data_IF_708090416448
#
_entry.id   IF_708090416448
#
_cell.length_a   1.000
_cell.length_b   1.000
_cell.length_c   1.000
_cell.angle_alpha   90.00
_cell.angle_beta   90.00
_cell.angle_gamma   90.00
#
_symmetry.space_group_name_H-M   'P 1'
#
loop_
_entity.id
_entity.type
_entity.pdbx_description
1 polymer ?
#
# COMPACT_ATOMS: atom_id res chain seq x y z
N UNK A 1 -0.38 57.70 -2.90
CA UNK A 1 0.49 56.70 -2.64
C UNK A 1 -0.64 54.95 -2.86
N UNK A 2 0.12 54.57 -3.63
CA UNK A 2 -0.11 53.20 -4.09
C UNK A 2 -0.36 52.21 -3.23
N UNK A 3 -1.23 51.26 -2.84
CA UNK A 3 -1.33 50.17 -1.92
C UNK A 3 -0.52 49.18 -2.51
N UNK A 4 0.34 48.57 -2.24
CA UNK A 4 0.75 47.42 -2.59
C UNK A 4 0.20 46.42 -2.46
N UNK A 5 -0.66 45.79 -3.43
CA UNK A 5 -0.65 44.44 -2.93
C UNK A 5 0.88 43.43 -2.34
N UNK A 6 0.32 42.71 -1.84
CA UNK A 6 1.62 41.52 -1.65
C UNK A 6 0.66 40.08 -2.02
N UNK A 7 0.67 40.04 -3.14
CA UNK A 7 0.76 38.43 -4.25
C UNK A 7 1.23 38.04 -3.16
N UNK A 8 0.67 37.04 -1.83
CA UNK A 8 1.81 35.54 -1.82
C UNK A 8 1.53 35.00 -2.36
N UNK A 9 2.77 34.63 -3.07
CA UNK A 9 3.06 33.71 -3.86
C UNK A 9 3.46 33.21 -3.53
N UNK A 10 2.45 31.45 -3.05
CA UNK A 10 2.77 30.11 -2.78
C UNK A 10 3.78 29.61 -3.81
N UNK A 11 5.10 29.58 -3.06
CA UNK A 11 6.43 28.73 -3.76
C UNK A 11 6.09 27.67 -3.36
N UNK A 12 6.43 26.64 -4.61
CA UNK A 12 6.18 25.13 -4.61
C UNK A 12 7.30 24.90 -3.43
N UNK A 13 7.02 24.45 -2.30
CA UNK A 13 7.79 23.93 -1.20
C UNK A 13 8.36 22.87 -1.97
N UNK A 14 9.74 22.64 -2.28
CA UNK A 14 10.34 21.72 -2.62
C UNK A 14 10.21 20.35 -1.87
N UNK A 15 9.76 19.71 -2.58
CA UNK A 15 9.32 18.11 -1.93
C UNK A 15 10.58 17.14 -1.74
N UNK A 16 11.64 18.11 -1.68
CA UNK A 16 13.34 17.02 -1.43
C UNK A 16 13.30 17.02 0.16
N UNK A 17 12.40 17.09 0.98
CA UNK A 17 12.38 16.67 2.35
C UNK A 17 11.77 15.34 2.61
N UNK A 18 11.09 14.67 2.15
CA UNK A 18 9.92 14.02 3.00
C UNK A 18 9.92 12.48 2.02
N UNK A 19 11.31 12.08 1.27
CA UNK A 19 11.06 10.73 0.85
C UNK A 19 12.74 10.58 -0.37
N UNK A 20 13.61 11.54 -0.11
CA UNK A 20 15.07 11.24 -1.00
C UNK A 20 15.87 10.74 0.68
N UNK A 21 16.07 9.44 0.61
CA UNK A 21 17.15 8.52 1.03
C UNK A 21 18.48 8.92 0.28
N UNK A 22 19.07 9.97 0.07
CA UNK A 22 19.86 10.92 -0.56
C UNK A 22 21.11 11.01 0.41
N UNK A 23 22.13 10.69 -0.22
CA UNK A 23 23.00 10.16 1.11
C UNK A 23 23.97 11.42 1.49
N UNK A 24 23.39 12.60 0.65
CA UNK A 24 23.93 14.18 0.90
C UNK A 24 23.09 15.03 0.35
N UNK A 25 22.97 15.69 1.38
CA UNK A 25 22.22 17.16 1.08
C UNK A 25 23.05 18.71 0.36
N UNK A 26 22.52 18.83 -0.60
CA UNK A 26 23.18 20.13 -1.12
C UNK A 26 22.78 21.68 -0.63
N UNK A 27 23.81 21.74 -0.10
CA UNK A 27 23.61 23.63 0.18
C UNK A 27 23.30 23.93 -1.46
N UNK A 28 22.03 25.07 -1.30
CA UNK A 28 21.90 26.22 -2.39
C UNK A 28 22.97 26.71 -3.07
N UNK A 29 24.13 26.70 -2.91
CA UNK A 29 25.46 27.17 -3.44
C UNK A 29 26.44 26.96 -3.83
N UNK A 30 26.14 25.38 -4.41
CA UNK A 30 27.18 24.33 -4.71
C UNK A 30 28.53 24.14 -3.93
N UNK A 31 28.12 24.28 -2.73
CA UNK A 31 29.12 23.56 -1.59
C UNK A 31 28.70 22.02 -1.93
N UNK A 32 29.84 21.70 -1.25
CA UNK A 32 30.31 20.19 -1.07
C UNK A 32 28.97 19.67 -0.10
N UNK A 33 28.31 18.33 -0.45
CA UNK A 33 27.21 18.11 0.16
C UNK A 33 27.40 17.36 1.03
N UNK A 34 26.98 17.95 2.33
CA UNK A 34 27.35 17.20 3.68
C UNK A 34 26.20 16.13 3.78
N UNK A 35 26.88 14.98 4.44
CA UNK A 35 26.22 13.78 4.85
C UNK A 35 24.94 14.14 5.41
N UNK A 36 23.37 13.41 4.91
CA UNK A 36 22.36 13.93 5.57
C UNK A 36 22.49 13.12 6.74
N UNK A 37 22.43 14.31 7.61
CA UNK A 37 22.46 13.71 9.20
C UNK A 37 21.28 12.66 9.70
N UNK A 38 20.31 12.21 8.84
CA UNK A 38 18.95 11.30 9.24
C UNK A 38 20.00 10.16 8.96
N UNK A 39 21.06 9.96 8.08
CA UNK A 39 21.18 8.63 7.99
C UNK A 39 22.19 7.96 8.70
N UNK A 40 22.95 8.91 9.77
CA UNK A 40 23.30 8.26 10.84
C UNK A 40 23.05 7.87 11.91
N UNK A 41 21.67 8.42 11.76
CA UNK A 41 20.41 7.62 12.97
C UNK A 41 19.21 6.84 12.36
N UNK A 42 20.09 6.14 10.84
CA UNK A 42 18.98 5.31 10.51
C UNK A 42 19.36 3.79 9.69
N UNK A 43 19.43 2.59 10.02
CA UNK A 43 19.56 1.37 9.25
C UNK A 43 18.91 0.51 8.68
N UNK A 44 18.83 0.45 7.61
CA UNK A 44 18.14 -0.90 6.90
C UNK A 44 17.66 -1.40 7.86
N UNK A 45 16.53 -1.89 7.68
CA UNK A 45 15.86 -3.37 8.49
C UNK A 45 14.69 -4.03 7.89
N UNK A 46 14.66 -5.22 8.20
CA UNK A 46 13.56 -6.13 7.50
C UNK A 46 12.98 -6.63 8.81
N UNK A 47 11.54 -6.82 8.55
CA UNK A 47 10.84 -7.23 9.25
C UNK A 47 10.49 -8.42 8.69
N UNK A 48 10.24 -9.13 9.08
CA UNK A 48 9.58 -10.72 8.46
C UNK A 48 8.38 -10.81 9.82
N UNK A 49 8.15 -12.26 9.34
CA UNK A 49 7.16 -13.10 10.88
C UNK A 49 8.02 -13.57 11.83
N UNK A 50 7.53 -13.58 13.29
CA UNK A 50 8.27 -13.63 14.30
C UNK A 50 7.94 -15.29 14.10
N UNK A 51 9.27 -15.88 14.87
CA UNK A 51 9.23 -17.21 14.77
C UNK A 51 8.56 -18.39 15.33
N UNK A 52 7.63 -19.23 15.05
CA UNK A 52 6.80 -20.02 15.03
C UNK A 52 7.17 -21.21 16.00
N UNK A 53 6.42 -21.76 16.11
CA UNK A 53 6.82 -23.29 17.04
C UNK A 53 8.04 -23.99 16.34
N UNK A 54 7.95 -24.17 15.39
CA UNK A 54 8.81 -24.98 14.34
C UNK A 54 10.34 -23.91 14.66
N UNK A 55 10.12 -23.06 14.62
CA UNK A 55 11.47 -22.69 14.53
C UNK A 55 11.66 -21.83 13.28
N UNK A 56 10.96 -21.68 12.54
CA UNK A 56 10.39 -21.32 11.19
C UNK A 56 9.68 -19.59 11.47
N UNK A 57 10.35 -18.79 10.45
CA UNK A 57 9.24 -17.29 10.22
C UNK A 57 8.63 -17.82 9.03
N UNK A 58 7.58 -18.71 8.58
CA UNK A 58 6.90 -18.72 7.97
C UNK A 58 5.39 -19.53 8.50
N UNK A 59 4.48 -18.83 7.46
CA UNK A 59 3.45 -19.81 7.80
C UNK A 59 2.21 -20.38 7.19
N UNK A 60 2.52 -21.74 7.49
CA UNK A 60 1.94 -22.98 6.59
C UNK A 60 0.69 -23.38 6.29
N UNK A 61 0.35 -23.05 5.00
CA UNK A 61 -1.38 -23.17 4.97
C UNK A 61 -2.07 -24.13 3.95
N UNK A 62 -2.97 -25.45 4.92
CA UNK A 62 -3.37 -26.06 3.60
C UNK A 62 -4.40 -25.33 3.14
N UNK A 63 -4.83 -26.05 1.82
CA UNK A 63 -5.71 -25.59 1.00
C UNK A 63 -7.19 -24.99 1.18
N UNK A 64 -7.17 -23.54 0.91
CA UNK A 64 -8.32 -22.84 1.72
C UNK A 64 -8.46 -22.46 3.14
N UNK A 65 -7.15 -22.63 3.70
CA UNK A 65 -7.17 -22.49 5.28
C UNK A 65 -6.90 -21.19 5.48
N UNK A 66 -7.03 -20.75 6.88
CA UNK A 66 -6.97 -19.12 7.07
C UNK A 66 -6.25 -19.55 8.21
N UNK A 67 -4.98 -19.31 8.48
CA UNK A 67 -3.80 -19.08 9.20
C UNK A 67 -3.60 -17.50 9.78
N UNK A 68 -2.73 -17.57 11.07
CA UNK A 68 -2.33 -16.39 11.60
C UNK A 68 -0.62 -16.07 11.93
N UNK A 69 0.08 -15.43 11.75
CA UNK A 69 0.76 -14.91 12.18
C UNK A 69 1.16 -13.46 12.99
N UNK A 70 2.47 -12.70 13.30
CA UNK A 70 2.63 -11.69 13.98
C UNK A 70 4.07 -11.36 13.20
N UNK A 71 3.97 -10.23 13.35
CA UNK A 71 5.13 -9.38 13.38
C UNK A 71 5.53 -8.56 14.30
N UNK A 72 7.11 -8.82 15.44
CA UNK A 72 6.86 -7.64 16.30
C UNK A 72 7.87 -6.60 15.88
N UNK A 73 7.75 -5.53 16.09
CA UNK A 73 9.09 -4.56 16.04
C UNK A 73 9.31 -4.52 17.59
N UNK A 74 10.80 -4.81 18.01
CA UNK A 74 11.35 -4.93 19.40
C UNK A 74 11.59 -2.88 19.81
N UNK A 75 12.16 -2.75 21.26
CA UNK A 75 11.95 -1.59 21.94
C UNK A 75 13.05 -0.95 20.96
N UNK A 76 13.63 -1.52 20.02
CA UNK A 76 15.45 -0.41 19.33
C UNK A 76 14.96 0.74 18.86
N UNK A 77 13.77 0.82 18.18
CA UNK A 77 13.16 1.64 17.17
C UNK A 77 12.46 1.88 16.45
N UNK A 78 11.44 2.41 15.87
CA UNK A 78 10.66 2.69 15.10
C UNK A 78 11.26 2.35 13.42
N UNK A 79 10.22 1.87 13.27
CA UNK A 79 10.66 0.99 11.61
C UNK A 79 9.18 1.74 10.53
N UNK A 80 10.23 2.72 9.66
CA UNK A 80 9.46 3.07 8.63
C UNK A 80 9.67 2.00 7.12
N UNK A 81 8.75 1.27 6.88
CA UNK A 81 8.40 0.49 5.45
C UNK A 81 8.10 1.19 4.53
N UNK A 82 8.70 0.84 3.67
CA UNK A 82 8.79 1.80 2.54
C UNK A 82 8.85 0.62 1.01
N UNK A 83 8.87 -1.02 1.34
CA UNK A 83 8.30 -1.98 0.67
C UNK A 83 8.32 -2.99 0.97
N UNK A 84 7.28 -4.08 0.49
CA UNK A 84 7.24 -5.35 0.53
C UNK A 84 7.52 -6.95 -0.07
N UNK A 85 7.70 -7.39 0.22
CA UNK A 85 8.68 -8.60 -0.41
C UNK A 85 7.82 -9.94 0.10
N UNK A 86 7.63 -10.78 -0.58
CA UNK A 86 7.50 -12.26 -0.25
C UNK A 86 8.22 -13.98 -1.44
N UNK A 87 7.74 -14.64 -1.34
CA UNK A 87 8.32 -15.83 -2.28
C UNK A 87 7.31 -16.08 -3.08
N UNK A 88 7.76 -15.94 -4.55
CA UNK A 88 7.24 -15.76 -6.09
C UNK A 88 6.18 -16.85 -6.22
N UNK A 89 6.38 -17.97 -5.55
CA UNK A 89 5.62 -19.14 -5.41
C UNK A 89 4.39 -19.36 -4.83
N UNK A 90 4.53 -18.69 -3.62
CA UNK A 90 3.31 -18.44 -2.89
C UNK A 90 2.71 -17.44 -2.62
N UNK A 91 2.67 -16.97 -3.80
CA UNK A 91 1.66 -15.32 -3.80
C UNK A 91 0.13 -15.32 -3.96
N UNK A 92 -0.49 -17.03 -4.37
CA UNK A 92 -2.07 -17.23 -4.81
C UNK A 92 -2.53 -17.28 -3.11
N UNK A 93 -2.67 -16.13 -2.22
CA UNK A 93 -3.71 -16.27 -1.34
C UNK A 93 -3.96 -14.37 -1.01
N UNK A 94 -5.09 -14.94 -0.23
CA UNK A 94 -5.43 -13.49 0.75
C UNK A 94 -5.15 -13.33 1.76
N UNK A 95 -4.34 -11.98 2.29
CA UNK A 95 -4.09 -11.71 3.57
C UNK A 95 -4.66 -10.35 4.01
N UNK A 96 -4.81 -10.17 5.15
CA UNK A 96 -5.71 -8.66 6.14
C UNK A 96 -4.52 -8.36 7.16
N UNK A 97 -4.13 -7.11 7.12
CA UNK A 97 -2.79 -6.79 8.05
C UNK A 97 -3.67 -6.18 9.08
N UNK A 98 -3.53 -6.29 10.55
CA UNK A 98 -3.80 -5.36 11.64
C UNK A 98 -2.59 -4.94 12.80
N UNK A 99 -2.86 -3.82 12.95
CA UNK A 99 -2.17 -3.42 14.29
C UNK A 99 -2.74 -4.24 15.45
N UNK A 100 -2.16 -4.83 16.10
CA UNK A 100 -2.99 -5.65 17.29
C UNK A 100 -2.98 -4.81 18.59
N UNK A 101 -2.64 -3.85 18.46
CA UNK A 101 -3.11 -2.79 19.76
C UNK A 101 -4.14 -2.16 19.74
N UNK A 102 -4.23 -1.60 18.31
CA UNK A 102 -5.53 -0.82 18.09
C UNK A 102 -6.93 -1.29 17.38
N UNK A 103 -6.51 -2.57 16.85
CA UNK A 103 -7.45 -3.00 16.17
C UNK A 103 -7.63 -2.42 14.48
N UNK A 104 -6.85 -1.41 14.01
CA UNK A 104 -6.38 -1.12 13.21
C UNK A 104 -5.89 -1.50 11.81
N UNK A 105 -6.87 -1.49 11.14
CA UNK A 105 -6.99 -2.34 9.66
C UNK A 105 -6.12 -1.11 8.88
N UNK A 106 -4.73 -2.52 7.99
CA UNK A 106 -4.21 -0.78 6.70
C UNK A 106 -4.68 -1.19 5.61
N UNK A 107 -5.91 -2.17 5.57
CA UNK A 107 -6.72 -2.27 4.54
C UNK A 107 -8.20 -1.94 4.83
N UNK A 108 -9.45 -2.51 3.70
CA UNK A 108 -10.97 -2.62 3.68
C UNK A 108 -11.03 -3.65 4.32
N UNK A 109 -10.49 -4.68 3.21
CA UNK A 109 -10.47 -6.45 3.59
C UNK A 109 -9.27 -6.81 3.41
N UNK A 110 -9.51 -8.15 3.12
CA UNK A 110 -8.85 -8.97 2.43
C UNK A 110 -7.94 -8.83 1.31
N UNK A 111 -7.11 -8.74 0.55
CA UNK A 111 -6.56 -8.11 -0.57
C UNK A 111 -5.73 -8.93 -1.01
N UNK A 112 -5.56 -9.19 -2.19
CA UNK A 112 -4.88 -10.97 -2.86
C UNK A 112 -3.25 -10.18 -3.28
N UNK A 113 -2.20 -11.19 -2.58
CA UNK A 113 -1.08 -10.79 -2.56
C UNK A 113 -0.50 -10.34 -3.67
N UNK A 114 -0.42 -10.89 -4.48
CA UNK A 114 0.21 -10.66 -5.98
C UNK A 114 -0.35 -8.91 -6.34
N UNK A 115 -1.29 -8.31 -5.55
CA UNK A 115 -1.57 -6.83 -5.81
C UNK A 115 -0.59 -6.04 -5.36
N UNK A 116 -0.53 -6.52 -4.21
CA UNK A 116 0.63 -5.37 -3.07
C UNK A 116 1.93 -6.28 -2.36
N UNK A 117 1.94 -7.74 -2.93
CA UNK A 117 3.79 -8.46 -2.65
C UNK A 117 4.62 -8.31 -3.74
N UNK A 118 5.65 -7.81 -3.63
CA UNK A 118 6.48 -8.31 -4.43
C UNK A 118 7.72 -9.41 -4.82
N UNK A 119 8.30 -9.74 -4.99
CA UNK A 119 9.52 -10.68 -5.10
C UNK A 119 10.60 -10.04 -4.38
N UNK A 120 11.06 -11.10 -3.85
CA UNK A 120 12.93 -10.45 -3.11
C UNK A 120 13.50 -9.83 -4.21
N UNK A 121 13.79 -10.28 -5.67
CA UNK A 121 14.06 -9.43 -6.72
C UNK A 121 13.28 -7.90 -7.12
N UNK A 122 11.96 -8.03 -7.12
CA UNK A 122 11.16 -6.89 -7.11
C UNK A 122 10.72 -6.43 -6.22
N UNK A 123 10.75 -5.98 -5.36
CA UNK A 123 10.28 -5.59 -4.29
C UNK A 123 8.92 -4.54 -4.32
N UNK A 124 7.46 -4.77 -4.09
CA UNK A 124 6.56 -3.76 -4.34
C UNK A 124 6.75 -2.65 -2.98
N UNK A 125 7.25 -1.43 -4.06
CA UNK A 125 7.55 -0.15 -3.38
C UNK A 125 6.33 0.51 -3.07
N UNK A 126 6.10 0.89 -1.69
CA UNK A 126 4.35 1.42 -1.31
C UNK A 126 5.05 3.07 -1.79
N UNK A 127 3.55 3.51 -2.06
CA UNK A 127 3.66 5.38 -2.71
C UNK A 127 4.01 5.91 -1.35
N UNK A 128 3.28 5.34 -0.02
CA UNK A 128 3.49 6.47 1.14
C UNK A 128 3.91 5.17 2.14
N UNK A 129 5.29 5.48 2.61
CA UNK A 129 5.69 4.46 3.60
C UNK A 129 4.57 3.84 5.12
N UNK A 130 4.74 2.90 5.43
CA UNK A 130 3.76 2.79 6.64
C UNK A 130 5.09 2.87 7.74
N UNK A 131 4.65 3.75 8.76
CA UNK A 131 5.41 3.78 10.06
C UNK A 131 5.22 2.63 11.46
N UNK A 132 5.70 1.87 11.90
CA UNK A 132 5.69 0.92 12.58
C UNK A 132 6.28 1.29 13.85
N UNK A 133 5.82 1.58 14.98
CA UNK A 133 5.83 2.50 15.94
C UNK A 133 6.81 1.55 17.17
N UNK A 134 7.38 1.75 17.86
CA UNK A 134 8.30 0.78 18.85
C UNK A 134 7.12 -0.06 19.83
N UNK A 135 7.43 -0.91 19.84
CA UNK A 135 6.60 -2.52 20.61
C UNK A 135 5.40 -2.78 19.97
N UNK A 136 4.94 -2.39 18.27
CA UNK A 136 4.21 -2.36 17.75
C UNK A 136 4.30 -3.24 17.22
N UNK A 137 2.93 -4.43 17.59
CA UNK A 137 2.62 -6.05 16.63
C UNK A 137 2.14 -5.58 15.31
N UNK A 138 1.96 -6.22 14.29
CA UNK A 138 1.16 -6.03 13.53
C UNK A 138 0.84 -7.81 13.70
N UNK A 139 -0.61 -7.91 13.34
CA UNK A 139 -1.08 -9.31 12.92
C UNK A 139 -1.78 -9.23 11.71
N UNK A 140 -1.35 -10.88 11.34
CA UNK A 140 -1.26 -10.93 10.03
C UNK A 140 -2.46 -11.93 9.68
N UNK A 141 -3.46 -11.99 9.20
CA UNK A 141 -4.61 -13.07 9.01
C UNK A 141 -4.39 -13.51 7.12
N UNK A 142 -4.37 -14.29 6.88
CA UNK A 142 -4.37 -15.36 5.65
C UNK A 142 -4.77 -16.29 5.41
N UNK A 143 -5.63 -15.97 4.26
CA UNK A 143 -6.12 -17.60 3.64
C UNK A 143 -5.15 -17.75 2.12
N UNK A 144 -5.02 -19.41 2.20
CA UNK A 144 -4.60 -20.02 0.87
C UNK A 144 -6.06 -20.04 -0.24
N UNK A 145 -5.27 -19.32 -1.36
CA UNK A 145 -6.13 -19.02 -2.44
C UNK A 145 -6.59 -20.76 -2.92
N UNK A 146 -5.81 -21.51 -2.79
CA UNK A 146 -5.50 -22.99 -4.09
C UNK A 146 -6.73 -23.81 -3.53
N UNK A 147 -7.28 -24.36 -4.47
CA UNK A 147 -8.17 -25.11 -4.59
C UNK A 147 -8.59 -26.63 -4.39
N UNK A 148 -7.07 -26.86 -4.72
CA UNK A 148 -6.67 -28.04 -4.07
C UNK A 148 -5.74 -28.48 -3.09
N UNK A 149 -5.19 -29.86 -2.67
CA UNK A 149 -4.27 -29.84 -1.06
C UNK A 149 -3.51 -29.34 -1.70
N UNK A 150 -2.76 -28.35 -1.95
CA UNK A 150 -1.52 -27.71 -2.15
C UNK A 150 -1.35 -26.86 -0.67
N UNK A 151 -0.11 -27.28 -0.15
CA UNK A 151 -0.40 -26.57 1.38
C UNK A 151 0.87 -25.14 0.56
N UNK A 152 0.60 -24.04 0.98
CA UNK A 152 1.03 -23.34 0.89
C UNK A 152 2.20 -22.80 1.83
N UNK A 153 3.42 -22.17 1.61
CA UNK A 153 4.48 -21.83 2.87
C UNK A 153 4.27 -19.92 2.59
N UNK A 154 3.37 -19.37 3.09
CA UNK A 154 3.53 -17.73 2.92
C UNK A 154 5.01 -17.29 3.75
N UNK A 155 5.92 -16.66 2.78
CA UNK A 155 6.80 -15.74 3.59
C UNK A 155 6.70 -14.26 3.08
N UNK A 156 6.64 -13.55 4.09
CA UNK A 156 6.48 -12.06 4.05
C UNK A 156 7.60 -11.28 5.07
N UNK A 157 8.47 -10.25 4.32
CA UNK A 157 9.43 -9.53 4.53
C UNK A 157 9.24 -8.12 4.25
N UNK A 158 9.18 -6.85 5.02
CA UNK A 158 9.04 -5.62 4.92
C UNK A 158 10.27 -5.14 4.91
N UNK A 159 10.50 -4.08 4.18
CA UNK A 159 11.56 -3.34 3.71
C UNK A 159 11.61 -2.49 4.32
N UNK A 160 12.11 -1.48 5.27
CA UNK A 160 12.39 -0.35 5.70
C UNK A 160 13.97 0.08 6.12
N UNK A 161 13.63 1.14 6.87
CA UNK A 161 14.76 2.00 7.97
C UNK A 161 14.25 1.67 9.35
N UNK A 162 15.15 1.53 10.30
CA UNK A 162 14.97 1.39 11.76
C UNK A 162 15.45 2.94 12.17
N UNK A 163 15.15 3.52 12.97
CA UNK A 163 15.24 5.18 13.26
C UNK A 163 15.62 4.99 14.71
N UNK A 164 16.73 4.82 15.06
CA UNK A 164 17.39 4.92 16.61
C UNK A 164 17.37 6.64 17.14
N UNK A 165 16.40 7.58 17.08
CA UNK A 165 16.10 8.42 17.63
C UNK A 165 15.86 8.50 19.11
N UNK A 166 16.57 9.86 19.83
CA UNK A 166 15.52 9.81 20.94
C UNK A 166 14.10 10.72 20.59
N UNK A 167 12.88 9.84 21.48
CA UNK A 167 11.61 10.23 21.07
C UNK A 167 11.47 11.88 21.56
N UNK A 168 12.41 12.44 21.96
CA UNK A 168 12.03 13.93 22.18
C UNK A 168 13.12 14.92 21.35
N UNK A 169 13.38 14.30 19.66
CA UNK A 169 14.00 14.89 18.91
C UNK A 169 12.80 15.62 17.91
N UNK A 170 12.49 16.72 17.85
CA UNK A 170 11.29 17.62 16.94
C UNK A 170 11.42 16.99 15.75
N UNK A 171 12.47 15.90 15.23
CA UNK A 171 12.01 16.23 13.17
C UNK A 171 11.68 14.60 13.29
N UNK A 172 12.27 14.05 14.57
CA UNK A 172 11.01 12.98 14.62
C UNK A 172 9.44 13.12 15.09
N UNK A 173 9.37 13.48 15.74
CA UNK A 173 7.96 14.49 16.37
C UNK A 173 7.19 14.78 14.92
N UNK A 174 7.58 15.73 14.26
CA UNK A 174 7.12 16.32 12.85
C UNK A 174 6.95 15.17 11.79
N UNK A 175 7.75 13.95 11.72
CA UNK A 175 7.88 12.95 10.54
C UNK A 175 6.74 11.83 11.34
N UNK A 176 6.74 11.54 12.71
CA UNK A 176 5.74 11.08 13.14
C UNK A 176 4.20 11.23 13.08
N UNK A 177 4.46 12.87 13.17
CA UNK A 177 2.87 13.71 13.09
C UNK A 177 2.15 13.40 11.64
N UNK A 178 3.19 13.57 10.78
CA UNK A 178 2.98 13.59 9.21
C UNK A 178 2.39 11.94 8.68
N UNK A 179 3.28 11.31 9.08
CA UNK A 179 3.20 9.70 8.77
C UNK A 179 1.87 9.03 9.63
N UNK A 180 1.24 9.59 10.79
CA UNK A 180 0.27 9.12 11.20
C UNK A 180 -0.93 10.15 10.93
N UNK A 181 -1.03 11.58 10.16
CA UNK A 181 -2.33 12.03 9.66
C UNK A 181 -2.53 10.96 8.38
N UNK A 182 -1.31 10.53 7.84
CA UNK A 182 -1.45 10.29 6.32
C UNK A 182 -1.23 8.90 6.38
N UNK A 183 -1.96 7.86 6.68
CA UNK A 183 -1.83 6.18 6.58
C UNK A 183 -1.99 5.77 5.35
N UNK A 184 -0.75 4.85 4.85
CA UNK A 184 -0.97 3.82 3.66
C UNK A 184 -1.92 3.19 4.16
N UNK A 185 -2.63 2.71 2.91
CA UNK A 185 -3.98 2.31 2.99
C UNK A 185 -4.05 1.69 1.63
N UNK A 186 -4.84 -0.11 1.93
CA UNK A 186 -5.25 -0.67 0.83
C UNK A 186 -6.86 -0.75 0.78
N UNK A 187 -7.21 -0.09 -0.48
CA UNK A 187 -8.40 -0.53 -0.71
C UNK A 187 -8.82 -1.33 -1.94
N UNK A 188 -9.69 -2.49 -1.38
CA UNK A 188 -10.23 -4.08 -2.81
C UNK A 188 -11.36 -3.57 -2.96
N UNK A 189 -11.85 -4.36 -3.83
CA UNK A 189 -13.43 -4.83 -4.39
C UNK A 189 -14.34 -5.36 -3.43
N UNK A 190 -15.01 -4.64 -2.90
CA UNK A 190 -16.06 -4.62 -1.57
C UNK A 190 -16.86 -6.09 -1.61
N UNK A 191 -17.05 -6.67 -2.91
CA UNK A 191 -16.87 -8.39 -3.12
C UNK A 191 -16.05 -8.88 -3.97
N UNK A 192 -15.78 -10.20 -3.74
CA UNK A 192 -15.10 -10.92 -5.09
C UNK A 192 -15.45 -11.00 -6.15
N UNK A 193 -14.51 -10.59 -7.20
CA UNK A 193 -15.34 -10.54 -8.47
C UNK A 193 -14.79 -12.58 -9.53
N UNK A 194 -16.14 -13.12 -9.63
CA UNK A 194 -15.83 -14.14 -10.04
C UNK A 194 -16.47 -13.74 -11.53
N UNK A 195 -16.36 -13.56 -12.68
CA UNK A 195 -16.76 -13.77 -13.79
C UNK A 195 -16.60 -14.62 -14.18
N UNK A 196 -18.07 -15.64 -15.00
CA UNK A 196 -18.48 -16.42 -15.80
C UNK A 196 -17.49 -16.50 -17.08
N UNK A 197 -17.20 -17.58 -17.89
CA UNK A 197 -16.30 -17.33 -19.31
C UNK A 197 -17.06 -15.99 -20.10
N UNK A 198 -16.45 -15.39 -20.82
CA UNK A 198 -17.10 -14.36 -21.57
C UNK A 198 -18.21 -13.38 -21.23
N UNK A 199 -18.03 -13.77 -19.83
CA UNK A 199 -19.15 -12.59 -18.79
C UNK A 199 -19.02 -10.93 -18.34
N UNK A 200 -20.06 -10.63 -18.13
CA UNK A 200 -19.54 -9.35 -17.66
C UNK A 200 -20.04 -9.08 -15.87
N UNK A 201 -19.36 -8.49 -15.09
CA UNK A 201 -19.57 -7.87 -13.59
C UNK A 201 -19.31 -6.69 -13.25
N UNK A 202 -19.53 -6.44 -12.66
CA UNK A 202 -19.49 -5.21 -11.99
C UNK A 202 -19.20 -4.77 -10.48
N UNK A 203 -18.15 -4.25 -9.78
CA UNK A 203 -17.51 -4.45 -8.39
C UNK A 203 -17.73 -2.69 -7.85
N UNK A 204 -17.43 -2.73 -6.92
CA UNK A 204 -17.37 -1.40 -6.05
C UNK A 204 -16.24 -1.24 -5.08
N UNK A 205 -15.25 -0.45 -5.18
CA UNK A 205 -14.47 0.23 -4.04
C UNK A 205 -15.42 0.89 -3.52
N UNK A 206 -15.31 1.14 -2.47
CA UNK A 206 -16.33 1.70 -1.14
C UNK A 206 -15.12 2.57 -0.12
N UNK A 207 -14.74 3.93 0.04
CA UNK A 207 -14.39 4.29 0.49
C UNK A 207 -14.37 4.86 2.01
N UNK A 208 -13.45 4.64 3.13
CA UNK A 208 -14.16 5.04 4.64
C UNK A 208 -14.24 6.18 4.87
N UNK A 209 -15.47 6.06 5.81
CA UNK A 209 -16.40 7.63 6.03
C UNK A 209 -15.29 8.78 6.99
N UNK A 210 -14.27 7.70 6.86
CA UNK A 210 -13.98 8.91 8.33
C UNK A 210 -12.66 9.54 7.57
N UNK A 211 -12.02 9.27 6.21
CA UNK A 211 -10.90 10.03 5.69
C UNK A 211 -10.82 9.92 4.03
N UNK A 212 -10.35 11.25 3.72
CA UNK A 212 -9.82 11.34 2.32
C UNK A 212 -9.38 10.41 1.83
N UNK A 213 -9.61 9.85 0.38
CA UNK A 213 -8.22 8.37 0.31
C UNK A 213 -7.47 9.60 -0.89
N UNK A 214 -5.84 9.69 -1.01
CA UNK A 214 -4.93 10.07 -1.98
C UNK A 214 -4.53 8.96 -2.31
N UNK A 215 -5.35 8.16 -3.86
CA UNK A 215 -5.46 7.39 -4.97
C UNK A 215 -3.99 7.32 -5.38
N UNK A 216 -2.89 6.71 -5.49
CA UNK A 216 -1.84 6.17 -5.98
C UNK A 216 -1.41 5.48 -7.31
N UNK A 217 -1.73 4.46 -7.25
CA UNK A 217 -1.70 3.05 -8.00
C UNK A 217 -2.72 2.52 -7.44
N UNK A 218 -3.03 2.01 -8.94
CA UNK A 218 -3.93 0.50 -9.34
C UNK A 218 -3.34 -0.73 -9.80
N UNK A 219 -3.50 -1.74 -8.68
CA UNK A 219 -3.02 -2.91 -9.42
C UNK A 219 -4.09 -3.80 -9.43
N UNK A 220 -3.58 -5.14 -10.33
CA UNK A 220 -5.00 -6.20 -9.92
C UNK A 220 -4.35 -7.11 -10.17
N UNK A 221 -4.76 -8.38 -10.12
CA UNK A 221 -4.62 -9.71 -9.96
C UNK A 221 -6.15 -10.25 -10.75
N UNK A 222 -5.70 -11.70 -11.45
CA UNK A 222 -6.71 -12.16 -12.29
C UNK A 222 -6.56 -13.41 -12.94
N UNK A 223 -6.92 -14.69 -12.99
CA UNK A 223 -6.93 -16.21 -13.06
C UNK A 223 -7.05 -15.86 -14.72
N UNK A 224 -7.22 -14.77 -15.92
CA UNK A 224 -7.42 -14.74 -17.17
C UNK A 224 -7.38 -13.07 -17.69
N UNK A 225 -7.23 -13.32 -18.85
CA UNK A 225 -7.67 -12.12 -19.47
C UNK A 225 -8.83 -10.93 -19.73
N UNK A 226 -9.05 -9.68 -19.26
CA UNK A 226 -10.14 -9.22 -19.18
C UNK A 226 -10.21 -8.29 -19.75
N UNK A 227 -11.42 -6.84 -19.84
CA UNK A 227 -11.22 -5.39 -19.58
C UNK A 227 -11.80 -5.40 -18.52
N UNK A 228 -11.53 -3.80 -18.83
CA UNK A 228 -12.19 -3.00 -17.33
C UNK A 228 -12.52 -1.51 -17.56
N UNK A 229 -13.52 -0.84 -16.96
CA UNK A 229 -14.06 0.53 -17.24
C UNK A 229 -13.96 0.80 -15.70
N UNK A 230 -13.42 2.16 -15.44
CA UNK A 230 -13.87 2.90 -13.88
C UNK A 230 -14.65 3.86 -14.20
N UNK A 231 -15.32 4.18 -12.98
CA UNK A 231 -16.32 4.91 -12.79
C UNK A 231 -16.68 5.58 -11.52
N UNK A 232 -16.84 6.64 -10.92
CA UNK A 232 -17.56 7.16 -9.81
C UNK A 232 -19.18 7.01 -9.61
N UNK A 233 -19.33 5.70 -8.97
CA UNK A 233 -20.81 4.80 -8.79
C UNK A 233 -21.79 6.20 -9.24
N UNK A 234 -21.80 7.42 -8.83
CA UNK A 234 -22.62 8.42 -8.56
C UNK A 234 -22.76 9.33 -9.41
N UNK A 235 -21.76 9.69 -10.33
CA UNK A 235 -21.47 10.44 -11.29
C UNK A 235 -21.20 10.16 -12.83
N UNK A 236 -21.89 11.11 -14.09
CA UNK A 236 -20.84 10.41 -14.94
C UNK A 236 -19.14 10.65 -15.31
N UNK A 237 -18.54 10.81 -13.80
CA UNK A 237 -17.25 10.83 -14.23
C UNK A 237 -16.67 9.55 -14.44
N UNK A 238 -15.49 9.30 -15.81
CA UNK A 238 -15.45 8.02 -15.91
C UNK A 238 -13.81 8.43 -16.05
N UNK A 239 -13.46 7.42 -15.96
CA UNK A 239 -11.20 7.37 -15.34
C UNK A 239 -10.51 6.63 -16.64
N UNK A 240 -11.80 6.48 -17.57
CA UNK A 240 -10.84 5.81 -18.84
C UNK A 240 -12.11 6.46 -20.12
N UNK A 241 -11.85 6.47 -21.08
CA UNK A 241 -12.33 6.87 -22.66
C UNK A 241 -13.21 5.44 -22.93
N UNK A 242 -12.49 4.64 -22.74
CA UNK A 242 -12.78 2.77 -22.94
C UNK A 242 -12.21 2.46 -22.50
N UNK A 243 -13.06 1.10 -22.67
CA UNK A 243 -12.76 -0.26 -21.65
C UNK A 243 -10.74 -0.69 -22.30
N UNK A 244 -10.44 -1.04 -20.99
CA UNK A 244 -8.93 -1.06 -21.10
C UNK A 244 -9.01 -2.60 -20.97
N UNK A 245 -8.13 -3.31 -21.73
CA UNK A 245 -7.38 -4.90 -21.73
C UNK A 245 -6.54 -4.71 -20.47
N UNK A 246 -6.39 -5.69 -19.82
CA UNK A 246 -5.33 -5.76 -18.69
C UNK A 246 -4.17 -5.79 -18.86
N UNK A 247 -3.98 -6.61 -20.25
CA UNK A 247 -2.69 -6.03 -20.85
C UNK A 247 -1.76 -5.23 -21.11
N UNK A 248 -2.83 -3.98 -21.18
CA UNK A 248 -2.62 -2.45 -21.28
C UNK A 248 -2.54 -1.60 -20.49
N UNK A 249 -3.55 -2.14 -18.87
CA UNK A 249 -4.17 -1.58 -17.78
C UNK A 249 -3.20 -1.67 -17.05
N UNK A 250 -2.71 -0.99 -16.15
CA UNK A 250 -1.98 -0.72 -15.53
C UNK A 250 -1.07 -2.03 -15.14
N UNK A 251 0.65 -1.90 -14.94
CA UNK A 251 1.52 -2.56 -15.40
C UNK A 251 1.49 -3.30 -14.50
N UNK A 252 2.27 -5.04 -15.11
CA UNK A 252 2.31 -6.33 -13.34
C UNK A 252 2.75 -5.89 -12.29
N UNK A 253 2.74 -6.71 -11.27
CA UNK A 253 3.33 -6.90 -10.00
C UNK A 253 4.81 -6.13 -10.40
N UNK A 254 5.57 -6.28 -11.62
CA UNK A 254 7.21 -6.05 -11.15
C UNK A 254 7.42 -4.66 -12.05
N UNK A 255 6.03 -3.92 -12.74
CA UNK A 255 6.10 -2.52 -13.42
C UNK A 255 5.01 -1.94 -13.13
N UNK A 256 5.19 -1.26 -12.23
CA UNK A 256 3.50 -0.78 -11.38
C UNK A 256 3.40 0.63 -12.20
N UNK A 257 2.49 1.23 -12.44
CA UNK A 257 2.05 2.24 -12.50
C UNK A 257 1.53 3.39 -11.38
N UNK A 258 2.44 4.27 -10.91
CA UNK A 258 1.72 5.52 -10.51
C UNK A 258 1.32 6.70 -11.46
N UNK A 259 0.31 7.10 -10.44
CA UNK A 259 0.14 8.36 -11.21
C UNK A 259 0.79 9.64 -10.78
N UNK A 260 1.04 10.20 -12.02
CA UNK A 260 1.96 11.46 -11.55
C UNK A 260 1.41 12.11 -10.28
N UNK A 261 0.32 12.85 -10.44
CA UNK A 261 -0.53 13.37 -9.32
C UNK A 261 -1.82 12.08 -8.88
N UNK A 262 -1.39 12.72 -7.19
CA UNK A 262 -2.40 11.49 -6.56
C UNK A 262 -3.79 11.92 -6.96
N UNK A 263 -4.51 11.55 -6.69
CA UNK A 263 -6.38 11.41 -7.41
C UNK A 263 -6.81 11.50 -5.52
N UNK A 264 -8.08 12.34 -5.47
CA UNK A 264 -8.14 12.31 -4.26
C UNK A 264 -9.71 11.81 -4.06
N UNK A 265 -9.70 10.95 -3.49
CA UNK A 265 -11.12 10.53 -3.16
C UNK A 265 -12.04 11.06 -1.89
N UNK A 266 -13.58 11.41 -1.81
CA UNK A 266 -13.79 11.96 -0.78
C UNK A 266 -14.63 10.99 0.65
N UNK A 267 -14.60 10.74 1.41
CA UNK A 267 -15.05 10.14 2.44
C UNK A 267 -16.50 9.39 2.10
N UNK A 268 -16.81 7.87 1.92
CA UNK A 268 -18.11 7.24 1.23
C UNK A 268 -17.89 7.19 0.15
N UNK A 269 -16.74 8.06 -0.60
CA UNK A 269 -16.99 8.21 -2.38
C UNK A 269 -16.73 6.36 -2.84
N UNK A 270 -17.39 6.01 -3.46
CA UNK A 270 -17.60 4.95 -4.69
C UNK A 270 -16.94 5.18 -5.61
N UNK A 271 -16.15 3.54 -6.02
CA UNK A 271 -15.61 3.85 -7.59
C UNK A 271 -16.41 2.31 -8.15
N UNK A 272 -16.68 2.63 -8.93
CA UNK A 272 -17.51 1.16 -9.74
C UNK A 272 -16.63 0.82 -11.02
N UNK A 273 -16.15 -0.51 -10.54
CA UNK A 273 -15.17 -1.58 -11.69
C UNK A 273 -15.94 -2.22 -12.60
N UNK A 274 -16.09 -2.16 -13.78
CA UNK A 274 -17.17 -2.62 -14.94
C UNK A 274 -16.33 -3.67 -15.81
N UNK A 275 -16.24 -5.03 -15.82
CA UNK A 275 -15.47 -5.98 -15.89
C UNK A 275 -16.24 -6.64 -17.27
N UNK A 276 -15.48 -7.12 -18.06
CA UNK A 276 -15.70 -8.32 -19.48
C UNK A 276 -14.85 -9.00 -19.61
N UNK A 277 -14.79 -10.41 -19.25
CA UNK A 277 -13.72 -11.68 -19.22
C UNK A 277 -13.46 -11.77 -21.06
N UNK A 278 -12.26 -12.10 -21.22
CA UNK A 278 -11.60 -12.51 -22.57
C UNK A 278 -11.27 -13.92 -22.26
N UNK A 279 -11.33 -14.44 -21.69
CA UNK A 279 -9.94 -15.42 -21.20
C UNK A 279 -11.32 -16.68 -21.55
N UNK A 280 -12.45 -16.97 -21.96
CA UNK A 280 -13.31 -17.92 -22.29
C UNK A 280 -13.41 -18.85 -21.11
N UNK A 281 -12.98 -18.63 -20.12
CA UNK A 281 -13.21 -19.67 -18.40
C UNK A 281 -13.33 -18.63 -17.58
N UNK A 282 -13.83 -19.30 -16.54
CA UNK A 282 -14.02 -18.69 -15.19
C UNK A 282 -12.52 -17.71 -14.93
N UNK A 283 -12.99 -16.95 -14.51
CA UNK A 283 -11.93 -15.28 -13.87
C UNK A 283 -11.91 -15.19 -12.73
N UNK A 284 -11.19 -15.09 -12.28
CA UNK A 284 -11.45 -14.67 -10.60
C UNK A 284 -10.43 -13.41 -10.79
N UNK A 285 -10.85 -11.73 -10.41
CA UNK A 285 -10.02 -10.49 -10.39
C UNK A 285 -10.37 -9.87 -8.74
N UNK A 286 -9.19 -9.88 -8.85
CA UNK A 286 -8.53 -8.69 -7.50
C UNK A 286 -8.14 -7.32 -8.03
N UNK A 287 -8.77 -6.34 -7.51
CA UNK A 287 -8.34 -4.46 -7.92
C UNK A 287 -8.52 -4.54 -6.54
N UNK A 288 -6.75 -3.77 -6.71
CA UNK A 288 -6.17 -3.12 -5.12
C UNK A 288 -5.64 -1.47 -5.42
N UNK A 289 -6.08 -0.60 -5.12
CA UNK A 289 -5.82 0.85 -4.98
C UNK A 289 -5.16 0.88 -3.64
N UNK A 290 -3.63 1.37 -4.00
CA UNK A 290 -2.74 1.85 -3.44
C UNK A 290 -2.71 2.98 -2.83
N UNK A 291 -2.73 3.60 -1.61
CA UNK A 291 -2.70 5.02 -1.74
C UNK A 291 -2.54 5.54 -0.33
N UNK A 292 -2.88 6.67 0.20
CA UNK A 292 -3.14 6.89 2.09
C UNK A 292 -4.11 7.78 2.60
N UNK A 293 -4.93 7.58 3.14
CA UNK A 293 -5.91 7.66 4.12
C UNK A 293 -5.12 8.92 4.91
N UNK A 294 -6.10 10.17 4.61
CA UNK A 294 -6.15 11.17 4.62
C UNK A 294 -7.23 11.67 6.18
N UNK A 295 -6.71 11.77 7.33
CA UNK A 295 -7.51 12.09 8.40
C UNK A 295 -7.35 14.17 8.89
N UNK A 296 -7.78 14.86 7.72
CA UNK A 296 -8.13 15.92 8.26
C UNK A 296 -8.55 15.82 9.68
N UNK A 297 -7.69 16.68 10.86
CA UNK A 297 -8.56 17.16 12.05
C UNK A 297 -9.65 18.03 11.62
N UNK A 298 -10.82 17.45 11.41
CA UNK A 298 -12.21 18.14 10.82
C UNK A 298 -12.35 18.57 13.00
N UNK A 299 -11.68 19.91 12.59
CA UNK A 299 -12.06 20.37 14.32
C UNK A 299 -13.32 20.62 14.62
N UNK A 300 -14.07 19.12 15.49
CA UNK A 300 -15.27 19.34 15.83
C UNK A 300 -14.87 20.52 17.55
#
# INVERSE_FOLDING_TARGET
MPRRQIEAKLKPVATNFLFSGEPFIVKRDGEMALPNPLLQKMTPYWLSFDENSAGTNRLLLSAQEIGFATMTNDFGGDIEIYALTGDQDDLDYTFLLKDHQSGSEFMNRKIHAQTVIGTNERPFFLPFPILIDRDQVIDLEARNGANDNVTKGIVQTYLGHRYYFDINDLQYKEFGALSRSLRTYFYTTDNDVALVANGNEASFITMRSDAFFYWKRISFFSDGEFKLNIKRANSSVEFNNVEINSNAFAGNRERYWDFRLPMVLSPKERLRFEFTDLSGNPNRIFVTLTGANFYANIGV
#
